data_IF_890450496780
#
_entry.id   IF_890450496780
#
_cell.length_a   1.000
_cell.length_b   1.000
_cell.length_c   1.000
_cell.angle_alpha   90.00
_cell.angle_beta   90.00
_cell.angle_gamma   90.00
#
_symmetry.space_group_name_H-M   'P 1'
#
loop_
_entity.id
_entity.type
_entity.pdbx_description
1 polymer ?
#
# COMPACT_ATOMS: atom_id res chain seq x y z
N UNK A 1 80.67 -17.58 38.90
CA UNK A 1 80.86 -17.44 37.35
C UNK A 1 79.87 -18.10 36.96
N UNK A 2 78.66 -17.94 36.03
CA UNK A 2 78.08 -18.11 34.70
C UNK A 2 77.17 -16.51 34.44
N UNK A 3 77.22 -16.14 33.46
CA UNK A 3 76.51 -14.91 33.24
C UNK A 3 75.35 -15.50 32.29
N UNK A 4 73.95 -15.59 32.61
CA UNK A 4 72.99 -16.07 31.71
C UNK A 4 72.34 -14.75 30.88
N UNK A 5 72.45 -14.94 29.89
CA UNK A 5 71.64 -13.68 28.98
C UNK A 5 70.19 -13.88 28.89
N UNK A 6 69.43 -12.55 29.19
CA UNK A 6 68.02 -12.85 28.93
C UNK A 6 67.67 -12.56 26.90
N UNK A 7 67.08 -13.47 26.75
CA UNK A 7 66.44 -13.56 25.05
C UNK A 7 65.57 -12.27 25.14
N UNK A 8 65.38 -11.61 23.88
CA UNK A 8 64.25 -10.53 23.09
C UNK A 8 62.93 -11.03 23.27
N UNK A 9 62.60 -9.45 23.99
CA UNK A 9 61.32 -9.40 22.72
C UNK A 9 61.04 -9.36 21.48
N UNK A 10 60.35 -10.17 21.14
CA UNK A 10 59.36 -10.85 20.32
C UNK A 10 58.14 -10.04 20.08
N UNK A 11 58.20 -8.79 19.65
CA UNK A 11 56.55 -8.22 19.04
C UNK A 11 56.21 -8.66 18.29
N UNK A 12 54.33 -9.18 18.98
CA UNK A 12 53.81 -9.60 18.29
C UNK A 12 52.56 -8.58 17.56
N UNK A 13 53.22 -8.30 16.34
CA UNK A 13 53.02 -7.29 15.29
C UNK A 13 51.75 -8.48 14.73
N UNK A 14 50.95 -7.71 14.56
CA UNK A 14 49.50 -8.12 13.43
C UNK A 14 48.41 -9.12 13.94
N UNK A 15 47.85 -8.23 14.91
CA UNK A 15 46.16 -8.59 14.57
C UNK A 15 45.74 -7.80 13.78
N UNK A 16 44.95 -8.03 12.42
CA UNK A 16 44.51 -7.28 11.29
C UNK A 16 43.07 -7.30 11.89
N UNK A 17 43.36 -6.32 12.54
CA UNK A 17 42.02 -5.31 12.26
C UNK A 17 40.78 -6.11 10.87
N UNK A 18 40.23 -7.03 10.95
CA UNK A 18 39.17 -6.77 9.86
C UNK A 18 38.25 -5.74 10.16
N UNK A 19 38.05 -4.67 9.08
CA UNK A 19 37.50 -4.11 8.77
C UNK A 19 36.25 -4.41 8.89
N UNK A 20 35.05 -4.26 9.37
CA UNK A 20 33.64 -4.12 9.39
C UNK A 20 33.30 -3.31 8.92
N UNK A 21 33.36 -3.59 7.30
CA UNK A 21 33.00 -3.10 6.41
C UNK A 21 31.32 -2.94 6.86
N UNK A 22 30.83 -1.90 6.80
CA UNK A 22 29.69 -0.59 6.82
C UNK A 22 28.51 -1.51 6.16
N UNK A 23 27.56 -2.42 6.77
CA UNK A 23 26.34 -2.89 6.28
C UNK A 23 25.84 -1.50 5.92
N UNK A 24 26.05 -0.68 4.61
CA UNK A 24 25.21 0.60 4.00
C UNK A 24 23.90 -0.29 4.55
N UNK A 25 22.85 0.26 5.18
CA UNK A 25 21.23 0.21 5.21
C UNK A 25 21.25 0.76 4.29
N UNK A 26 20.71 -0.28 2.94
CA UNK A 26 20.54 0.34 2.00
C UNK A 26 18.79 0.64 1.81
N UNK A 27 18.65 2.08 1.85
CA UNK A 27 16.79 2.55 1.89
C UNK A 27 16.19 2.34 1.09
N UNK A 28 15.02 1.05 1.40
CA UNK A 28 14.07 0.62 0.65
C UNK A 28 13.03 1.77 -0.41
N UNK A 29 12.84 2.08 -1.94
CA UNK A 29 12.30 2.74 -2.39
C UNK A 29 10.89 1.87 -2.64
N UNK A 30 9.65 2.59 -1.95
CA UNK A 30 8.46 2.13 -1.93
C UNK A 30 7.81 2.94 -2.30
N UNK A 31 6.91 2.17 -3.49
CA UNK A 31 5.82 2.77 -4.20
C UNK A 31 4.32 2.26 -3.51
N UNK A 32 3.79 3.87 -2.88
CA UNK A 32 2.15 3.80 -2.78
C UNK A 32 1.74 4.18 -3.41
N UNK A 33 0.13 3.14 -3.74
CA UNK A 33 -0.73 3.31 -4.70
C UNK A 33 -2.04 3.63 -3.89
N UNK A 34 -2.54 4.95 -3.87
CA UNK A 34 -3.76 5.40 -3.03
C UNK A 34 -4.77 5.78 -4.19
N UNK A 35 -6.21 5.42 -4.37
CA UNK A 35 -7.16 5.58 -5.07
C UNK A 35 -7.35 6.72 -5.38
N UNK A 36 -7.67 7.66 -4.19
CA UNK A 36 -7.79 9.34 -3.88
C UNK A 36 -6.45 10.34 -3.33
N UNK A 37 -6.84 11.18 -3.29
CA UNK A 37 -6.31 12.37 -2.15
C UNK A 37 -6.20 11.75 -0.88
N UNK A 38 -7.87 11.90 -0.40
CA UNK A 38 -8.22 11.34 0.65
C UNK A 38 -7.07 10.27 1.35
N UNK A 39 -6.84 9.25 0.53
CA UNK A 39 -6.37 8.37 0.67
C UNK A 39 -4.96 8.10 0.81
N UNK A 40 -4.47 9.20 0.15
CA UNK A 40 -2.82 9.30 -0.02
C UNK A 40 -2.01 10.35 1.31
N UNK A 41 -3.16 10.80 1.48
CA UNK A 41 -3.10 12.22 2.85
C UNK A 41 -2.16 11.84 4.07
N UNK A 42 -2.35 11.00 4.48
CA UNK A 42 -1.77 9.54 5.77
C UNK A 42 -0.24 9.77 5.54
N UNK A 43 -0.24 9.15 4.17
CA UNK A 43 1.07 8.94 3.74
C UNK A 43 2.01 10.45 3.77
N UNK A 44 1.15 11.27 3.06
CA UNK A 44 2.18 12.53 3.02
C UNK A 44 2.42 13.47 4.37
N UNK A 45 1.18 13.05 5.47
CA UNK A 45 1.38 13.48 6.47
C UNK A 45 2.60 12.49 7.35
N UNK A 46 2.77 11.74 7.45
CA UNK A 46 3.65 11.04 7.80
C UNK A 46 5.03 10.75 7.15
N UNK A 47 5.39 10.95 6.36
CA UNK A 47 5.92 11.32 5.83
C UNK A 47 7.15 13.08 5.86
N UNK A 48 8.29 13.21 6.45
CA UNK A 48 8.47 14.36 6.31
C UNK A 48 9.20 14.59 5.10
N UNK A 49 9.01 15.52 4.67
CA UNK A 49 9.81 16.53 3.56
C UNK A 49 11.06 16.16 4.15
N UNK A 50 12.35 15.85 3.92
CA UNK A 50 13.41 15.58 4.34
C UNK A 50 14.00 16.81 4.41
N UNK A 51 14.37 17.25 5.62
CA UNK A 51 15.28 18.60 6.14
C UNK A 51 16.33 18.66 5.83
N UNK A 52 17.46 18.15 5.79
CA UNK A 52 18.92 17.85 5.76
C UNK A 52 19.12 17.60 4.68
N UNK A 53 20.26 18.45 3.91
CA UNK A 53 21.66 17.64 3.05
C UNK A 53 21.67 17.61 1.69
N UNK A 54 20.68 17.71 0.80
CA UNK A 54 20.99 17.71 -0.15
C UNK A 54 19.80 18.45 -1.37
N UNK A 55 20.37 19.50 -1.40
CA UNK A 55 19.61 20.62 -2.60
C UNK A 55 18.92 20.66 -3.61
N UNK A 56 18.96 19.11 -4.11
CA UNK A 56 17.51 19.26 -4.84
C UNK A 56 16.26 17.86 -4.40
N UNK A 57 15.28 18.76 -4.14
CA UNK A 57 14.35 17.69 -3.71
C UNK A 57 13.66 16.96 -5.11
N UNK A 58 14.19 15.82 -5.51
CA UNK A 58 13.35 15.36 -6.45
C UNK A 58 12.01 15.16 -5.81
N UNK A 59 10.85 15.58 -7.08
CA UNK A 59 9.59 16.26 -6.49
C UNK A 59 9.08 15.17 -6.43
N UNK A 60 8.41 14.62 -5.34
CA UNK A 60 7.48 13.75 -5.18
C UNK A 60 7.65 12.54 -4.42
N UNK A 61 9.56 12.41 -3.45
CA UNK A 61 10.06 11.22 -2.67
C UNK A 61 9.47 12.01 -1.50
N UNK A 62 9.49 11.13 -0.55
CA UNK A 62 8.87 11.30 0.85
C UNK A 62 9.99 10.05 1.34
N UNK A 63 10.13 10.73 2.95
CA UNK A 63 10.68 9.47 3.49
C UNK A 63 10.15 8.91 4.86
N UNK A 64 10.38 8.12 5.31
CA UNK A 64 9.96 7.28 6.59
C UNK A 64 10.49 6.32 7.15
N UNK A 65 11.78 6.56 8.52
CA UNK A 65 12.61 6.05 8.75
C UNK A 65 13.52 5.90 7.51
N UNK A 66 13.84 4.19 7.42
CA UNK A 66 14.79 4.16 6.42
C UNK A 66 14.31 3.59 5.06
N UNK A 67 13.07 3.96 5.07
CA UNK A 67 12.24 4.36 3.42
C UNK A 67 11.96 5.15 2.75
N UNK A 68 12.02 5.11 1.06
CA UNK A 68 12.07 6.54 0.76
C UNK A 68 10.81 5.48 -0.26
N UNK A 69 9.42 7.12 -0.08
CA UNK A 69 8.44 6.82 -0.43
C UNK A 69 8.34 7.54 -1.47
N UNK A 70 7.51 6.64 -2.61
CA UNK A 70 6.47 7.31 -3.73
C UNK A 70 5.18 7.25 -3.83
N UNK A 71 4.79 8.39 -3.24
CA UNK A 71 3.09 8.51 -3.42
C UNK A 71 2.75 8.45 -4.84
N UNK A 72 1.79 7.37 -5.58
CA UNK A 72 0.85 7.56 -6.44
C UNK A 72 -0.12 7.20 -6.48
N UNK A 73 -1.30 8.65 -6.63
CA UNK A 73 -2.14 9.13 -6.94
C UNK A 73 -3.10 8.61 -8.07
N UNK A 74 -3.61 6.90 -8.10
CA UNK A 74 -4.10 6.72 -9.32
C UNK A 74 -5.21 7.42 -9.57
N UNK A 75 -6.08 7.56 -9.00
CA UNK A 75 -7.88 7.53 -9.46
C UNK A 75 -8.98 6.58 -9.34
N UNK A 76 -9.54 6.97 -9.30
CA UNK A 76 -10.53 5.81 -8.46
C UNK A 76 -11.11 5.23 -10.11
N UNK A 77 -11.26 3.46 -10.34
CA UNK A 77 -11.60 2.66 -10.65
C UNK A 77 -10.34 1.76 -11.46
N UNK A 78 -10.16 0.62 -11.82
CA UNK A 78 -9.91 -0.34 -12.77
C UNK A 78 -8.67 0.39 -13.47
N UNK A 79 -8.75 0.84 -14.33
CA UNK A 79 -8.79 1.02 -16.31
C UNK A 79 -7.84 2.13 -15.51
N UNK A 80 -8.01 3.16 -15.13
CA UNK A 80 -6.86 4.37 -14.55
C UNK A 80 -5.89 3.92 -13.16
N UNK A 81 -6.20 2.71 -12.42
CA UNK A 81 -5.02 2.33 -11.75
C UNK A 81 -4.41 1.39 -12.05
N UNK A 82 -4.63 0.48 -13.48
CA UNK A 82 -3.98 0.06 -14.45
C UNK A 82 -3.03 1.13 -15.54
N UNK A 83 -3.39 2.04 -15.72
CA UNK A 83 -2.72 3.13 -16.11
C UNK A 83 -1.28 4.01 -15.55
N UNK A 84 -1.88 4.38 -14.40
CA UNK A 84 -1.31 4.88 -13.24
C UNK A 84 0.02 3.70 -13.78
N UNK A 85 -0.36 2.27 -12.61
CA UNK A 85 0.48 1.60 -12.17
C UNK A 85 1.89 1.20 -13.58
N UNK A 86 1.23 1.52 -14.84
CA UNK A 86 2.26 0.95 -15.91
C UNK A 86 2.98 2.50 -15.96
N UNK A 87 2.36 3.23 -15.86
CA UNK A 87 3.24 4.91 -15.98
C UNK A 87 4.66 4.49 -14.93
N UNK A 88 3.81 4.61 -13.30
CA UNK A 88 4.92 4.65 -12.10
C UNK A 88 5.70 3.59 -12.67
N UNK A 89 5.52 2.26 -12.86
CA UNK A 89 6.74 1.17 -12.91
C UNK A 89 7.26 1.13 -14.43
N UNK A 90 6.95 2.25 -15.53
CA UNK A 90 8.08 2.51 -16.31
C UNK A 90 7.78 1.41 -17.45
N UNK A 91 6.14 1.03 -17.48
CA UNK A 91 5.98 0.37 -19.39
C UNK A 91 5.33 1.36 -20.62
N UNK A 92 5.17 2.92 -19.64
CA UNK A 92 4.84 3.36 -20.59
C UNK A 92 5.50 4.87 -20.36
N UNK A 93 5.94 5.94 -21.23
CA UNK A 93 6.40 7.08 -20.94
C UNK A 93 5.75 7.77 -20.29
N UNK A 94 6.17 8.78 -19.19
CA UNK A 94 5.44 9.62 -18.81
C UNK A 94 5.11 10.49 -18.63
N UNK A 95 4.02 11.37 -18.87
CA UNK A 95 3.55 12.10 -19.99
C UNK A 95 3.94 13.46 -19.91
N UNK A 96 4.56 14.00 -18.43
CA UNK A 96 4.94 15.55 -18.32
C UNK A 96 6.22 15.40 -17.74
N UNK A 97 7.28 15.90 -17.79
CA UNK A 97 8.66 16.60 -17.19
C UNK A 97 8.70 16.81 -15.83
N UNK A 98 7.36 16.91 -15.22
CA UNK A 98 7.57 17.60 -14.32
C UNK A 98 7.41 16.70 -12.53
N UNK A 99 7.68 15.23 -13.42
CA UNK A 99 7.91 13.85 -11.99
C UNK A 99 8.56 13.34 -12.58
N UNK A 100 9.79 13.10 -12.43
CA UNK A 100 11.37 12.27 -12.50
C UNK A 100 11.15 11.47 -11.29
N UNK A 101 10.35 10.27 -11.45
CA UNK A 101 10.51 8.90 -11.05
C UNK A 101 12.22 8.69 -10.33
N UNK A 102 12.14 8.50 -9.22
CA UNK A 102 13.51 7.50 -9.11
C UNK A 102 13.84 6.64 -10.13
N UNK A 103 15.50 6.65 -10.59
CA UNK A 103 15.99 5.96 -12.12
C UNK A 103 15.63 4.60 -11.57
N UNK A 104 15.29 4.35 -10.75
CA UNK A 104 15.59 2.70 -9.80
C UNK A 104 14.23 2.24 -9.82
N UNK A 105 13.96 0.58 -10.21
CA UNK A 105 12.65 0.14 -9.79
C UNK A 105 12.61 0.00 -8.12
N UNK A 106 11.36 0.04 -7.96
CA UNK A 106 11.09 0.27 -6.09
C UNK A 106 11.14 -1.16 -5.91
N UNK A 107 11.85 -1.53 -4.36
CA UNK A 107 11.90 -2.63 -3.72
C UNK A 107 10.60 -2.96 -3.75
N UNK A 108 9.26 -2.59 -3.36
CA UNK A 108 8.37 -3.01 -2.86
C UNK A 108 6.82 -1.88 -3.52
N UNK A 109 5.52 -2.68 -3.81
CA UNK A 109 4.99 -1.63 -3.72
C UNK A 109 3.74 -2.34 -2.90
N UNK A 110 3.12 -0.39 -2.26
CA UNK A 110 2.04 -1.01 -1.37
C UNK A 110 1.20 0.06 -1.97
N UNK A 111 -0.25 -1.01 -1.81
CA UNK A 111 -1.36 -0.13 -2.18
C UNK A 111 -2.38 -0.40 -0.75
N UNK A 112 -2.95 0.66 -0.79
CA UNK A 112 -3.48 1.64 0.52
C UNK A 112 -5.40 1.66 0.29
N UNK A 113 -5.81 2.00 0.97
CA UNK A 113 -6.98 2.73 0.65
C UNK A 113 -8.38 2.12 1.74
N UNK A 114 -9.64 2.25 1.05
CA UNK A 114 -10.73 1.66 1.29
C UNK A 114 -11.04 0.30 0.73
N UNK A 115 -12.00 -0.61 1.41
CA UNK A 115 -12.43 -1.69 1.19
C UNK A 115 -13.93 -1.71 1.05
N UNK A 116 -14.94 -1.96 0.88
CA UNK A 116 -16.05 -2.76 1.05
C UNK A 116 -16.24 -3.88 1.76
N UNK A 117 -16.58 -4.47 2.43
CA UNK A 117 -16.74 -5.94 3.64
C UNK A 117 -17.52 -6.95 2.81
N UNK A 118 -18.07 -7.75 2.19
CA UNK A 118 -18.87 -8.94 1.95
C UNK A 118 -18.89 -9.91 2.43
N UNK A 119 -18.80 -10.06 4.00
CA UNK A 119 -18.69 -10.85 5.35
C UNK A 119 -19.48 -10.06 6.63
N UNK A 120 -20.45 -10.48 7.42
CA UNK A 120 -21.13 -9.74 8.14
C UNK A 120 -20.00 -10.26 9.59
N UNK A 121 -19.05 -11.08 9.40
CA UNK A 121 -18.27 -11.28 10.17
C UNK A 121 -16.92 -10.53 10.31
N UNK A 122 -17.08 -9.42 9.21
CA UNK A 122 -15.68 -8.34 9.26
C UNK A 122 -16.18 -7.13 9.52
N UNK A 123 -15.91 -6.73 10.52
CA UNK A 123 -16.46 -5.36 11.01
C UNK A 123 -16.16 -4.16 10.71
N UNK A 124 -16.67 -3.23 10.02
CA UNK A 124 -16.36 -2.03 9.82
C UNK A 124 -15.25 -1.18 10.64
N UNK A 125 -14.39 -0.70 10.00
CA UNK A 125 -13.16 -0.46 10.18
C UNK A 125 -12.15 -1.15 11.13
N UNK A 126 -12.00 -2.69 10.43
CA UNK A 126 -11.00 -3.45 10.49
C UNK A 126 -9.95 -3.32 9.22
N UNK A 127 -8.59 -3.32 9.77
CA UNK A 127 -7.42 -3.63 8.83
C UNK A 127 -7.73 -5.13 8.48
N UNK A 128 -7.17 -4.85 6.88
CA UNK A 128 -7.01 -6.28 6.25
C UNK A 128 -6.23 -5.98 5.22
N UNK A 129 -5.19 -7.40 5.54
CA UNK A 129 -4.33 -7.17 4.40
C UNK A 129 -4.70 -8.61 3.48
N UNK A 130 -4.62 -8.09 2.24
CA UNK A 130 -4.86 -9.14 1.35
C UNK A 130 -3.63 -10.43 0.87
N UNK A 131 -4.18 -11.77 1.06
CA UNK A 131 -3.18 -12.70 0.68
C UNK A 131 -3.20 -12.87 -1.22
N UNK A 132 -4.56 -12.63 -1.99
CA UNK A 132 -4.64 -12.79 -2.53
C UNK A 132 -5.55 -11.72 -3.12
N UNK A 133 -6.02 -11.11 -4.14
CA UNK A 133 -6.65 -10.30 -5.32
C UNK A 133 -7.50 -11.34 -6.53
N UNK A 134 -9.00 -11.32 -6.17
CA UNK A 134 -9.66 -12.26 -7.35
C UNK A 134 -9.80 -10.98 -8.47
N UNK A 135 -9.88 -10.97 -9.67
CA UNK A 135 -10.57 -10.39 -10.86
C UNK A 135 -12.16 -10.27 -10.72
N UNK A 136 -13.12 -9.97 -11.23
CA UNK A 136 -14.43 -10.14 -11.65
C UNK A 136 -14.57 -11.11 -12.30
N UNK A 137 -13.85 -10.93 -13.16
CA UNK A 137 -13.61 -12.04 -14.95
C UNK A 137 -13.47 -13.04 -14.47
N UNK A 138 -13.40 -14.27 -14.43
CA UNK A 138 -13.52 -15.78 -13.92
C UNK A 138 -12.59 -16.43 -14.84
N UNK A 139 -12.35 -15.85 -16.15
CA UNK A 139 -11.17 -16.27 -16.85
C UNK A 139 -9.92 -15.69 -16.43
N UNK A 140 -9.71 -14.79 -16.33
CA UNK A 140 -8.09 -14.42 -15.42
C UNK A 140 -8.06 -15.59 -13.62
N UNK A 141 -6.50 -15.68 -13.67
CA UNK A 141 -5.75 -16.04 -12.29
C UNK A 141 -6.05 -14.69 -11.43
N UNK A 142 -6.13 -15.25 -10.36
CA UNK A 142 -5.57 -14.54 -9.25
C UNK A 142 -4.45 -13.56 -9.27
N UNK A 143 -4.63 -12.93 -8.52
CA UNK A 143 -3.17 -11.80 -8.19
C UNK A 143 -2.71 -12.22 -7.18
N UNK A 144 -1.54 -13.09 -6.45
CA UNK A 144 -1.32 -13.08 -5.22
C UNK A 144 -0.30 -12.06 -5.01
N UNK A 145 -0.31 -11.52 -3.47
CA UNK A 145 0.23 -10.87 -2.75
C UNK A 145 1.55 -11.07 -1.94
N UNK A 146 2.63 -10.47 -1.81
CA UNK A 146 3.82 -10.93 -1.28
C UNK A 146 3.49 -11.60 -0.10
N UNK A 147 4.16 -12.71 0.10
CA UNK A 147 3.87 -13.07 1.20
C UNK A 147 4.91 -12.59 2.63
N UNK A 148 6.10 -12.58 1.84
CA UNK A 148 6.59 -11.67 2.81
C UNK A 148 6.51 -10.68 3.42
N UNK A 149 6.15 -9.55 2.56
CA UNK A 149 6.37 -8.31 3.00
C UNK A 149 4.57 -8.37 3.59
N UNK A 150 3.62 -8.86 2.99
CA UNK A 150 2.51 -9.00 3.85
C UNK A 150 2.06 -9.36 5.55
N UNK A 151 3.43 -10.24 5.27
CA UNK A 151 3.27 -11.27 7.14
C UNK A 151 4.23 -10.21 7.51
N UNK A 152 4.95 -9.51 7.13
CA UNK A 152 5.90 -7.94 8.25
C UNK A 152 5.10 -6.97 8.58
N UNK A 153 4.23 -6.42 7.44
CA UNK A 153 3.29 -5.70 7.80
C UNK A 153 2.36 -5.64 8.79
N UNK A 154 1.72 -7.25 8.66
CA UNK A 154 0.63 -8.05 9.70
C UNK A 154 1.31 -8.22 11.26
N UNK A 155 2.66 -8.31 11.30
CA UNK A 155 3.31 -8.80 13.07
C UNK A 155 3.75 -7.64 13.12
N UNK A 156 4.02 -6.46 12.40
CA UNK A 156 4.23 -5.12 12.95
C UNK A 156 2.98 -4.68 13.45
N UNK A 157 1.71 -4.97 12.92
CA UNK A 157 0.27 -4.08 13.37
C UNK A 157 0.39 -4.67 14.62
N UNK A 158 0.20 -6.20 14.68
CA UNK A 158 -0.41 -7.07 15.93
C UNK A 158 0.80 -6.92 16.92
N UNK A 159 2.01 -6.35 16.89
CA UNK A 159 3.07 -6.33 17.63
C UNK A 159 2.56 -4.79 18.31
N UNK A 160 2.22 -4.22 17.63
CA UNK A 160 1.29 -2.58 18.25
C UNK A 160 0.06 -2.39 19.08
N UNK A 161 -0.63 -4.24 19.05
CA UNK A 161 -1.90 -4.26 19.62
C UNK A 161 -2.90 -3.97 18.68
N UNK A 162 -3.02 -3.38 16.96
CA UNK A 162 -3.63 -3.50 15.96
C UNK A 162 -3.34 -4.65 15.63
N UNK A 163 -4.57 -5.40 15.18
CA UNK A 163 -5.96 -6.45 14.41
C UNK A 163 -5.43 -6.05 12.98
N UNK A 164 -5.02 -6.91 12.62
CA UNK A 164 -5.06 -7.07 10.86
C UNK A 164 -5.35 -8.32 10.13
N UNK A 165 -6.54 -8.49 9.77
CA UNK A 165 -7.16 -9.71 9.06
C UNK A 165 -6.15 -10.04 7.87
N UNK A 166 -6.02 -11.26 7.71
CA UNK A 166 -5.56 -11.51 6.27
C UNK A 166 -6.73 -12.92 5.46
N UNK A 167 -7.19 -11.81 4.56
CA UNK A 167 -7.95 -12.31 3.56
C UNK A 167 -7.61 -12.17 2.10
N UNK A 168 -8.63 -12.74 1.29
CA UNK A 168 -8.69 -12.55 -0.19
C UNK A 168 -9.70 -11.75 -0.35
N UNK A 169 -9.08 -10.56 -1.40
CA UNK A 169 -9.99 -9.72 -1.80
C UNK A 169 -10.48 -9.71 -3.25
N UNK A 170 -11.55 -9.27 -3.77
CA UNK A 170 -11.92 -8.99 -5.24
C UNK A 170 -11.91 -7.55 -6.31
N UNK A 171 -11.80 -7.32 -7.04
CA UNK A 171 -11.29 -6.30 -7.65
C UNK A 171 -12.95 -5.97 -8.16
N UNK A 172 -13.83 -5.26 -8.37
CA UNK A 172 -15.07 -4.97 -9.10
C UNK A 172 -14.84 -3.22 -9.87
N UNK A 173 -15.44 -3.35 -11.25
CA UNK A 173 -15.65 -2.05 -11.61
C UNK A 173 -16.68 -1.19 -11.40
N UNK A 174 -17.63 -1.90 -10.12
CA UNK A 174 -18.66 -1.02 -9.50
C UNK A 174 -18.71 -1.50 -8.18
N UNK A 175 -18.71 0.24 -7.66
CA UNK A 175 -19.33 -0.24 -6.02
C UNK A 175 -20.36 -1.08 -6.10
N UNK A 176 -20.01 -2.25 -4.73
CA UNK A 176 -21.17 -2.92 -4.30
C UNK A 176 -22.26 -2.39 -3.30
N UNK A 177 -22.99 -1.92 -3.77
CA UNK A 177 -23.90 -1.17 -3.09
C UNK A 177 -24.71 -1.81 -1.97
N UNK A 178 -25.77 -2.69 -3.06
CA UNK A 178 -26.32 -3.70 -1.87
C UNK A 178 -25.62 -4.75 -1.54
N UNK A 179 -26.75 -5.26 -0.59
CA UNK A 179 -26.44 -6.57 0.21
C UNK A 179 -26.64 -7.55 -0.82
N UNK A 180 -27.31 -7.83 -1.93
CA UNK A 180 -27.31 -8.80 -2.94
C UNK A 180 -26.19 -8.95 -3.73
N UNK A 181 -25.46 -7.30 -4.09
CA UNK A 181 -24.33 -7.67 -4.94
C UNK A 181 -23.35 -7.86 -4.10
N UNK A 182 -22.96 -7.72 -2.74
CA UNK A 182 -22.15 -7.89 -2.19
C UNK A 182 -21.84 -9.65 -1.49
N UNK A 183 -23.66 -10.40 -1.23
CA UNK A 183 -23.29 -11.52 -1.08
C UNK A 183 -23.24 -12.18 -2.57
N UNK A 184 -23.22 -11.90 -3.35
CA UNK A 184 -23.09 -12.34 -4.35
C UNK A 184 -21.62 -12.58 -5.23
N UNK A 185 -20.79 -11.28 -5.15
CA UNK A 185 -19.25 -11.38 -4.78
C UNK A 185 -18.45 -12.23 -3.98
N UNK A 186 -19.16 -12.44 -2.52
CA UNK A 186 -18.69 -13.24 -1.70
C UNK A 186 -18.85 -14.82 -1.89
N UNK A 187 -19.60 -15.28 -2.74
CA UNK A 187 -19.95 -16.71 -3.47
C UNK A 187 -18.27 -16.84 -4.11
N UNK A 188 -17.07 -15.83 -4.42
CA UNK A 188 -16.16 -16.28 -5.24
C UNK A 188 -15.41 -16.49 -3.84
N UNK A 189 -15.54 -16.59 -2.67
CA UNK A 189 -14.74 -16.75 -1.65
C UNK A 189 -13.97 -15.36 -1.27
N UNK A 190 -14.20 -14.32 -1.65
CA UNK A 190 -13.71 -13.26 -1.34
C UNK A 190 -14.38 -12.64 -0.12
N UNK A 191 -13.71 -12.00 0.95
CA UNK A 191 -14.20 -11.48 2.44
C UNK A 191 -14.35 -10.07 1.96
N UNK A 192 -13.49 -9.42 0.91
CA UNK A 192 -13.79 -7.69 0.51
C UNK A 192 -13.32 -7.34 -0.67
N UNK A 193 -14.09 -6.40 -1.16
CA UNK A 193 -14.23 -5.79 -2.42
C UNK A 193 -13.41 -4.43 -2.95
N UNK A 194 -12.69 -4.22 -3.30
CA UNK A 194 -12.40 -2.69 -4.02
C UNK A 194 -12.64 -2.70 -5.47
N UNK A 195 -11.84 -1.73 -6.12
CA UNK A 195 -11.80 -1.02 -7.47
C UNK A 195 -10.39 -1.01 -8.11
N UNK A 196 -9.57 -1.13 -7.40
CA UNK A 196 -8.52 -0.72 -8.19
C UNK A 196 -6.83 -2.04 -7.98
N UNK A 197 -7.23 -3.12 -7.31
CA UNK A 197 -6.06 -3.66 -6.31
C UNK A 197 -5.45 -4.90 -7.24
N UNK A 198 -6.35 -5.04 -8.16
CA UNK A 198 -6.34 -6.42 -9.02
C UNK A 198 -5.15 -6.17 -10.24
N UNK A 199 -6.06 -4.79 -10.96
CA UNK A 199 -4.63 -4.65 -12.05
C UNK A 199 -3.19 -4.10 -11.35
N UNK A 200 -3.39 -3.00 -10.73
CA UNK A 200 -2.22 -2.61 -9.64
C UNK A 200 -0.93 -3.53 -9.17
N UNK A 201 -1.80 -4.92 -8.99
CA UNK A 201 -0.96 -6.46 -8.37
C UNK A 201 -0.30 -6.78 -9.69
N UNK A 202 -1.51 -6.91 -10.82
CA UNK A 202 -1.08 -7.56 -11.98
C UNK A 202 0.19 -7.28 -12.90
N UNK A 203 0.22 -5.48 -12.78
CA UNK A 203 1.15 -4.18 -13.26
C UNK A 203 2.54 -5.11 -12.30
N UNK A 204 2.35 -4.95 -11.27
CA UNK A 204 3.40 -5.28 -10.10
C UNK A 204 4.10 -6.43 -10.58
N UNK A 205 3.53 -7.58 -10.49
CA UNK A 205 3.71 -9.24 -11.29
C UNK A 205 4.74 -8.84 -12.25
N UNK A 206 4.15 -8.39 -13.51
CA UNK A 206 4.41 -8.03 -14.86
C UNK A 206 6.25 -7.11 -14.34
N UNK A 207 6.24 -6.23 -13.61
CA UNK A 207 7.43 -5.46 -13.54
C UNK A 207 8.60 -6.63 -12.66
N UNK A 208 7.80 -7.86 -12.01
CA UNK A 208 8.40 -8.35 -10.89
C UNK A 208 9.21 -7.60 -9.80
N UNK A 209 8.04 -6.85 -9.30
CA UNK A 209 8.07 -6.03 -8.10
C UNK A 209 7.21 -6.78 -6.91
N UNK A 210 7.80 -6.60 -5.66
CA UNK A 210 6.74 -7.43 -4.58
C UNK A 210 5.51 -6.19 -4.57
N UNK A 211 4.63 -6.53 -3.82
CA UNK A 211 3.33 -5.96 -3.80
C UNK A 211 2.28 -6.33 -2.46
N UNK A 212 2.18 -5.72 -1.78
CA UNK A 212 0.91 -5.91 -0.66
C UNK A 212 -0.03 -4.95 -0.44
N UNK A 213 -1.12 -5.08 -0.54
CA UNK A 213 -2.32 -4.80 0.18
C UNK A 213 -2.70 -4.55 1.13
N UNK A 214 -3.38 -3.42 1.69
CA UNK A 214 -3.44 -2.95 3.14
C UNK A 214 -5.15 -2.22 3.17
N UNK A 215 -5.77 -2.52 3.79
CA UNK A 215 -7.27 -1.82 3.23
C UNK A 215 -8.13 -2.05 4.75
N UNK A 216 -8.70 -0.75 4.67
CA UNK A 216 -9.52 -0.72 5.75
C UNK A 216 -10.90 -1.04 5.43
N UNK A 217 -11.73 -1.76 5.77
CA UNK A 217 -13.28 -1.73 6.13
C UNK A 217 -13.85 -0.72 6.00
N UNK A 218 -14.53 0.03 5.07
CA UNK A 218 -15.08 1.27 5.19
C UNK A 218 -16.74 1.02 5.58
N UNK A 219 -17.44 -0.47 4.85
CA UNK A 219 -19.27 -0.53 5.35
C UNK A 219 -19.00 -1.62 4.85
N UNK A 220 -19.64 -2.74 5.18
CA UNK A 220 -20.44 -3.88 5.40
C UNK A 220 -21.56 -4.60 4.58
N UNK A 221 -21.93 -5.39 4.65
CA UNK A 221 -23.61 -5.79 3.68
C UNK A 221 -24.20 -5.41 4.33
N UNK A 222 -24.16 -4.92 5.83
CA UNK A 222 -25.90 -4.83 6.36
C UNK A 222 -25.56 -3.24 6.23
N UNK A 223 -25.05 -2.28 5.58
CA UNK A 223 -24.04 -0.56 5.28
C UNK A 223 -25.69 0.39 4.55
N UNK A 224 -26.18 0.54 5.01
CA UNK A 224 -26.79 1.39 3.94
C UNK A 224 -26.13 2.84 3.24
N UNK A 225 -25.62 2.46 2.27
CA UNK A 225 -24.98 3.28 1.12
C UNK A 225 -26.07 4.47 0.23
N UNK A 226 -25.28 5.18 -0.38
CA UNK A 226 -26.33 6.34 -1.05
C UNK A 226 -25.76 5.24 -2.45
N UNK A 227 -26.24 5.56 -3.58
CA UNK A 227 -26.48 4.70 -5.07
C UNK A 227 -25.10 5.55 -5.77
N UNK A 228 -23.78 4.93 -5.72
CA UNK A 228 -22.82 6.14 -6.28
C UNK A 228 -22.55 5.59 -7.08
N UNK A 229 -22.68 4.51 -7.48
CA UNK A 229 -22.65 3.94 -8.83
C UNK A 229 -23.15 5.46 -10.28
N UNK A 230 -24.31 5.97 -9.60
CA UNK A 230 -24.59 7.01 -10.34
C UNK A 230 -23.89 7.81 -10.92
N UNK A 231 -22.94 8.18 -9.81
CA UNK A 231 -21.81 9.11 -9.92
C UNK A 231 -20.23 8.54 -10.71
N UNK A 232 -20.17 7.18 -11.43
CA UNK A 232 -19.17 6.59 -11.84
C UNK A 232 -19.38 6.76 -13.22
N UNK A 233 -18.56 7.16 -14.59
CA UNK A 233 -18.64 7.37 -15.59
C UNK A 233 -18.48 6.24 -16.28
N UNK A 234 -18.46 5.92 -17.55
CA UNK A 234 -17.80 4.60 -18.41
C UNK A 234 -16.58 3.64 -18.03
N UNK A 235 -15.65 4.54 -17.26
CA UNK A 235 -13.94 4.40 -16.95
C UNK A 235 -14.01 3.98 -15.47
N UNK A 236 -15.12 3.93 -14.90
CA UNK A 236 -15.29 3.70 -13.31
C UNK A 236 -14.53 4.80 -12.28
N UNK A 237 -14.31 5.83 -13.22
CA UNK A 237 -13.85 7.29 -12.22
C UNK A 237 -15.18 7.72 -11.77
N UNK A 238 -15.30 8.14 -10.62
CA UNK A 238 -16.07 9.30 -10.00
C UNK A 238 -15.96 10.76 -10.65
N UNK A 239 -17.67 11.02 -10.92
CA UNK A 239 -17.62 11.65 -12.11
C UNK A 239 -18.11 13.75 -10.46
N UNK A 240 -17.60 14.67 -9.96
CA UNK A 240 -17.79 15.20 -8.78
C UNK A 240 -18.89 15.70 -9.03
N UNK A 241 -19.80 16.42 -10.43
CA UNK A 241 -21.32 16.98 -10.16
C UNK A 241 -22.52 15.95 -9.88
N UNK A 242 -21.67 14.51 -10.44
CA UNK A 242 -22.87 13.37 -10.59
C UNK A 242 -22.90 13.12 -8.43
N UNK A 243 -21.72 13.48 -8.09
CA UNK A 243 -21.66 12.37 -7.08
C UNK A 243 -22.02 13.83 -6.20
N UNK A 244 -21.82 14.97 -6.49
CA UNK A 244 -22.77 15.97 -5.39
C UNK A 244 -24.19 15.76 -6.03
N UNK A 245 -24.72 15.27 -7.16
CA UNK A 245 -26.21 15.33 -7.04
C UNK A 245 -26.75 14.29 -5.93
N UNK A 246 -25.98 13.05 -6.39
CA UNK A 246 -26.18 11.81 -5.29
C UNK A 246 -26.29 12.66 -3.73
N UNK A 247 -25.14 13.04 -3.32
CA UNK A 247 -25.20 14.02 -1.84
C UNK A 247 -26.49 14.88 -1.96
N UNK A 248 -27.30 15.35 -2.52
CA UNK A 248 -28.36 16.27 -2.62
C UNK A 248 -29.47 15.68 -1.90
N UNK A 249 -29.68 14.23 -3.39
CA UNK A 249 -30.87 13.78 -2.87
C UNK A 249 -30.58 12.01 -1.63
N UNK A 250 -29.43 11.79 -1.11
CA UNK A 250 -29.62 11.07 0.07
C UNK A 250 -28.50 11.66 0.92
N UNK A 251 -28.86 12.88 1.82
CA UNK A 251 -28.00 13.47 2.47
C UNK A 251 -27.80 12.72 3.64
N UNK A 252 -28.40 11.83 4.03
CA UNK A 252 -28.70 11.07 5.33
C UNK A 252 -27.48 10.21 5.24
N UNK A 253 -27.74 9.40 3.90
CA UNK A 253 -26.96 8.31 3.65
C UNK A 253 -25.12 8.90 3.16
N UNK A 254 -25.52 9.91 2.43
CA UNK A 254 -23.79 10.82 2.38
C UNK A 254 -22.84 10.77 3.83
N UNK A 255 -24.05 11.47 4.39
CA UNK A 255 -23.20 11.76 6.04
C UNK A 255 -22.78 10.37 6.69
N UNK A 256 -23.74 9.48 6.92
CA UNK A 256 -22.95 8.01 7.10
C UNK A 256 -22.04 7.67 6.93
N UNK A 257 -21.69 7.67 5.35
CA UNK A 257 -20.85 7.60 4.27
C UNK A 257 -19.74 7.83 4.75
N UNK A 258 -19.73 9.32 4.67
CA UNK A 258 -18.37 10.56 5.07
C UNK A 258 -17.91 10.34 6.34
N UNK A 259 -18.74 10.03 7.46
CA UNK A 259 -18.56 9.96 8.67
C UNK A 259 -17.57 8.30 9.20
N UNK A 260 -17.89 7.08 7.99
CA UNK A 260 -17.77 5.70 8.63
C UNK A 260 -16.11 6.09 7.54
N UNK A 261 -16.11 6.62 6.36
CA UNK A 261 -14.98 6.72 5.72
C UNK A 261 -14.00 7.24 6.41
N UNK A 262 -14.29 8.47 7.21
CA UNK A 262 -13.55 9.95 7.92
C UNK A 262 -12.77 8.28 9.32
N UNK A 263 -13.67 7.73 10.03
CA UNK A 263 -12.66 6.80 10.90
C UNK A 263 -12.47 5.85 10.28
N UNK A 264 -12.55 5.17 8.79
CA UNK A 264 -11.91 4.46 8.63
C UNK A 264 -10.38 4.45 7.66
N UNK A 265 -10.51 5.98 7.69
CA UNK A 265 -9.11 6.32 6.67
C UNK A 265 -8.26 6.82 8.01
N UNK A 266 -8.73 7.08 9.78
CA UNK A 266 -7.98 7.38 10.65
C UNK A 266 -7.63 6.34 10.94
N UNK A 267 -8.11 4.83 11.24
CA UNK A 267 -7.49 3.58 11.22
C UNK A 267 -6.61 3.22 10.35
N UNK A 268 -6.47 3.60 8.87
CA UNK A 268 -5.55 3.48 8.29
C UNK A 268 -4.30 3.92 8.53
N UNK A 269 -4.52 6.01 8.97
CA UNK A 269 -3.00 6.60 9.29
C UNK A 269 -2.43 5.85 10.27
N UNK A 270 -3.02 5.16 11.21
CA UNK A 270 -2.59 4.75 12.48
C UNK A 270 -1.54 3.52 12.16
N UNK A 271 -2.08 3.09 10.91
CA UNK A 271 -1.67 1.77 10.62
C UNK A 271 -0.08 2.08 9.78
N UNK A 272 -0.59 3.19 8.94
CA UNK A 272 0.43 3.69 7.67
C UNK A 272 1.67 4.39 9.03
N UNK A 273 1.65 4.76 10.20
CA UNK A 273 2.17 5.75 11.33
C UNK A 273 3.46 4.23 11.93
N UNK A 274 2.62 3.12 11.82
CA UNK A 274 3.78 2.06 12.39
C UNK A 274 4.40 1.23 11.25
N UNK A 275 3.84 1.42 9.97
CA UNK A 275 4.27 0.27 9.03
C UNK A 275 5.53 1.06 8.19
N UNK A 276 5.23 2.04 8.10
CA UNK A 276 5.92 3.25 6.84
C UNK A 276 7.46 3.04 6.91
N UNK A 277 7.64 3.97 8.56
CA UNK A 277 9.35 3.51 9.12
C UNK A 277 9.92 2.20 9.33
N UNK A 278 8.65 1.02 8.91
CA UNK A 278 9.92 -0.01 9.65
C UNK A 278 10.39 -0.91 8.24
N UNK A 279 11.39 -1.91 8.55
CA UNK A 279 12.27 -2.40 7.54
C UNK A 279 10.90 -3.74 7.27
N UNK A 280 9.85 -3.46 6.60
CA UNK A 280 8.77 -4.60 6.38
C UNK A 280 8.50 -4.69 4.67
N UNK A 281 9.52 -3.71 4.07
CA UNK A 281 9.14 -3.84 2.63
C UNK A 281 10.80 -4.69 1.35
N UNK A 282 11.79 -5.14 2.19
CA UNK A 282 12.39 -5.69 1.74
C UNK A 282 12.80 -7.13 2.14
N UNK A 283 12.60 -8.15 0.38
CA UNK A 283 12.84 -9.30 0.38
C UNK A 283 13.98 -9.82 1.08
N UNK A 284 14.24 -10.51 1.85
CA UNK A 284 15.39 -11.16 2.06
C UNK A 284 15.68 -11.99 0.50
N UNK A 285 16.61 -11.58 0.26
CA UNK A 285 17.72 -11.86 -1.03
C UNK A 285 18.38 -12.76 -0.14
N UNK A 286 17.89 -14.09 -0.59
CA UNK A 286 18.57 -15.68 -0.34
C UNK A 286 19.26 -15.79 -1.58
#
# INVERSE_FOLDING_TARGET
MVQGGIPGDRALTGESRESVEGLVLRMSLVYIFAASKMEGQPVEQIAVGNPEGDSTPRLGTLRSGDNELVLVVGGWGHKKAAAKAREALGFTPFPSESQSLPGRKPDAVLIIGLCGGLSSSLPQNRIVAYTDCLPIESNKPPQPCSVTVTNKVVEILYSHGMTCERVVGITSPRIAIRRDDKLALAKSGAKVVDMESYEILAVAAQAGVSAAVLRVVADTPDSIMPDLNRALNQDGALDDRKALWVALTSPIRMARLLSGNKRAMSHLAKALELILPADCFTEAHN
#
